data_IF_680164327871
#
_entry.id   IF_680164327871
#
_cell.length_a   1.000
_cell.length_b   1.000
_cell.length_c   1.000
_cell.angle_alpha   90.00
_cell.angle_beta   90.00
_cell.angle_gamma   90.00
#
_symmetry.space_group_name_H-M   'P 1'
#
loop_
_entity.id
_entity.type
_entity.pdbx_description
1 polymer ?
#
# COMPACT_ATOMS: atom_id res chain seq x y z
N UNK A 1 2.22 10.70 -21.38
CA UNK A 1 3.54 9.93 -21.74
C UNK A 1 3.27 8.90 -22.52
N UNK A 2 4.45 8.37 -23.04
CA UNK A 2 4.52 6.93 -23.74
C UNK A 2 5.88 6.46 -22.57
N UNK A 3 5.65 4.44 -23.53
CA UNK A 3 6.49 3.81 -23.09
C UNK A 3 6.58 3.08 -23.63
N UNK A 4 8.05 2.82 -24.30
CA UNK A 4 8.49 1.77 -25.47
C UNK A 4 8.99 0.68 -25.27
N UNK A 5 8.05 -0.25 -25.23
CA UNK A 5 8.34 -1.98 -25.23
C UNK A 5 8.79 -2.70 -26.50
N UNK A 6 9.79 -3.02 -26.68
CA UNK A 6 10.21 -3.40 -27.77
C UNK A 6 10.10 -2.36 -28.94
N UNK A 7 9.28 -2.86 -30.00
CA UNK A 7 8.36 -2.14 -30.82
C UNK A 7 6.83 -1.55 -30.98
N UNK A 8 6.53 -1.99 -29.32
CA UNK A 8 5.19 -1.49 -29.33
C UNK A 8 5.20 0.13 -28.60
N UNK A 9 4.51 1.15 -29.02
CA UNK A 9 5.00 2.24 -28.23
C UNK A 9 3.26 2.49 -27.41
N UNK A 10 3.54 2.36 -26.19
CA UNK A 10 2.03 2.85 -24.96
C UNK A 10 2.56 3.74 -24.66
N UNK A 11 0.57 4.43 -25.37
CA UNK A 11 0.86 6.05 -24.82
C UNK A 11 -0.11 5.97 -23.31
N UNK A 12 0.45 6.18 -22.11
CA UNK A 12 -0.72 6.55 -21.40
C UNK A 12 -1.09 7.96 -20.87
N UNK A 13 -2.15 8.09 -20.64
CA UNK A 13 -2.79 9.42 -20.22
C UNK A 13 -2.42 9.61 -19.00
N UNK A 14 -1.88 11.09 -18.31
CA UNK A 14 -1.69 11.51 -17.19
C UNK A 14 -2.88 11.43 -16.26
N UNK A 15 -2.70 11.26 -14.96
CA UNK A 15 -3.76 11.59 -14.26
C UNK A 15 -3.44 12.35 -12.52
N UNK A 16 -3.86 13.56 -12.70
CA UNK A 16 -3.43 14.34 -11.58
C UNK A 16 -3.41 14.21 -10.37
N UNK A 17 -2.69 14.22 -8.90
CA UNK A 17 -3.61 13.43 -7.14
C UNK A 17 -4.02 15.22 -6.61
N UNK A 18 -5.22 15.32 -6.66
CA UNK A 18 -5.64 16.19 -6.11
C UNK A 18 -5.63 15.37 -4.42
N UNK A 19 -4.60 15.96 -3.44
CA UNK A 19 -4.47 16.06 -2.12
C UNK A 19 -5.69 16.47 -1.27
N UNK A 20 -6.45 15.73 -0.21
CA UNK A 20 -7.21 16.14 0.53
C UNK A 20 -6.96 16.44 1.89
N UNK A 21 -5.26 15.66 2.74
CA UNK A 21 -5.04 15.53 3.91
C UNK A 21 -3.17 15.04 3.63
N UNK A 22 -2.79 15.21 4.73
CA UNK A 22 -1.57 15.07 4.43
C UNK A 22 -0.85 14.79 6.17
N UNK A 23 0.26 13.98 6.53
CA UNK A 23 0.49 13.85 8.18
C UNK A 23 -0.30 12.75 8.84
N UNK A 24 -0.72 12.25 8.09
CA UNK A 24 -1.72 11.29 8.84
C UNK A 24 -0.64 9.96 9.24
N UNK A 25 -0.79 10.05 10.36
CA UNK A 25 0.21 9.20 11.44
C UNK A 25 -1.09 7.99 12.36
N UNK A 26 -0.15 7.14 12.70
CA UNK A 26 -0.91 5.92 13.50
C UNK A 26 -2.22 5.47 12.80
N UNK A 27 -2.61 5.34 11.88
CA UNK A 27 -3.89 5.14 11.14
C UNK A 27 -4.66 3.65 11.51
N UNK A 28 -3.48 2.74 11.93
CA UNK A 28 -3.37 1.23 12.88
C UNK A 28 -4.85 1.50 13.36
N UNK A 29 -4.57 2.72 14.53
CA UNK A 29 -5.05 2.72 15.66
C UNK A 29 -6.66 3.08 15.43
N UNK A 30 -7.64 3.17 14.58
CA UNK A 30 -8.79 3.40 14.21
C UNK A 30 -9.32 2.02 14.08
N UNK A 31 -8.66 0.67 13.79
CA UNK A 31 -9.00 -0.18 13.94
C UNK A 31 -9.64 -1.16 14.60
N UNK A 32 -11.23 -1.07 15.14
CA UNK A 32 -11.98 -1.20 15.54
C UNK A 32 -12.86 -2.76 15.82
N UNK A 33 -12.62 -3.35 14.95
CA UNK A 33 -13.39 -4.34 14.42
C UNK A 33 -12.83 -5.76 15.27
N UNK A 34 -12.16 -5.59 15.90
CA UNK A 34 -11.62 -7.00 16.61
C UNK A 34 -11.07 -6.43 17.64
N UNK A 35 -11.29 -7.29 19.43
CA UNK A 35 -10.36 -6.82 20.42
C UNK A 35 -9.03 -7.24 20.24
N UNK A 36 -7.93 -7.02 20.64
CA UNK A 36 -6.70 -7.40 21.21
C UNK A 36 -6.43 -9.18 21.04
N UNK A 37 -7.15 -9.19 21.76
CA UNK A 37 -7.46 -11.19 22.36
C UNK A 37 -8.05 -11.69 21.13
N UNK A 38 -9.14 -11.25 20.40
CA UNK A 38 -9.41 -11.67 19.36
C UNK A 38 -8.47 -11.93 18.09
N UNK A 39 -7.26 -10.88 17.98
CA UNK A 39 -6.35 -11.09 16.93
C UNK A 39 -5.95 -12.18 17.36
N UNK A 40 -5.28 -12.55 18.19
CA UNK A 40 -4.07 -13.16 18.79
C UNK A 40 -4.70 -14.53 18.84
N UNK A 41 -6.11 -14.71 18.42
CA UNK A 41 -6.58 -16.08 18.00
C UNK A 41 -6.38 -16.57 16.58
N UNK A 42 -6.39 -15.32 15.78
CA UNK A 42 -5.95 -16.00 14.45
C UNK A 42 -4.64 -16.27 14.25
N UNK A 43 -4.52 -17.17 13.00
CA UNK A 43 -3.38 -17.90 12.69
C UNK A 43 -2.37 -17.04 12.33
N UNK A 44 -2.51 -15.91 12.04
CA UNK A 44 -1.50 -14.72 11.69
C UNK A 44 -0.64 -14.23 12.47
N UNK A 45 -1.61 -14.34 14.18
CA UNK A 45 -1.24 -13.70 14.92
C UNK A 45 -0.80 -14.19 16.14
N UNK A 46 -0.76 -16.25 16.04
CA UNK A 46 -0.73 -16.80 17.15
C UNK A 46 0.58 -16.87 17.68
N UNK A 47 1.57 -16.57 17.28
CA UNK A 47 2.78 -16.20 17.84
C UNK A 47 3.21 -15.59 18.47
N UNK A 48 1.92 -14.38 18.28
CA UNK A 48 2.09 -13.31 19.69
C UNK A 48 1.27 -13.89 20.79
N UNK A 49 0.43 -14.76 20.78
CA UNK A 49 -0.61 -15.04 22.14
C UNK A 49 0.04 -14.96 23.63
N UNK A 50 1.57 -15.22 23.93
CA UNK A 50 1.77 -15.20 25.10
C UNK A 50 2.60 -14.18 25.51
N UNK A 51 2.56 -13.29 24.55
CA UNK A 51 3.09 -11.86 25.09
C UNK A 51 2.29 -11.04 25.06
N UNK A 52 1.01 -11.00 24.77
CA UNK A 52 -0.23 -10.50 24.19
C UNK A 52 -0.61 -11.00 25.87
N UNK A 53 -1.06 -12.02 26.53
CA UNK A 53 -1.32 -12.30 27.84
C UNK A 53 -0.43 -11.93 28.56
N UNK A 54 0.38 -11.73 28.99
CA UNK A 54 1.24 -10.75 29.75
C UNK A 54 0.34 -9.43 30.02
N UNK A 55 0.00 -8.74 29.17
CA UNK A 55 -0.14 -7.25 29.06
C UNK A 55 -1.95 -7.47 29.07
N UNK A 56 -2.39 -8.24 29.90
CA UNK A 56 -4.35 -8.38 30.67
C UNK A 56 -5.02 -7.80 29.89
N UNK A 57 -4.55 -6.59 30.56
CA UNK A 57 -5.60 -5.04 30.68
C UNK A 57 -5.83 -4.71 28.96
N UNK A 58 -5.35 -5.15 28.52
CA UNK A 58 -5.29 -4.82 26.76
C UNK A 58 -6.10 -5.76 25.93
N UNK A 59 -6.31 -6.91 26.58
CA UNK A 59 -6.64 -7.96 25.94
C UNK A 59 -8.39 -7.66 25.47
N UNK A 60 -9.24 -6.90 26.26
CA UNK A 60 -10.44 -6.61 25.43
C UNK A 60 -10.62 -5.32 25.03
N UNK A 61 -9.46 -4.95 24.95
CA UNK A 61 -9.73 -3.31 23.74
C UNK A 61 -9.84 -3.48 22.46
N UNK A 62 -10.34 -2.65 22.16
CA UNK A 62 -10.17 -2.38 20.44
C UNK A 62 -8.54 -2.74 20.01
N UNK A 63 -8.57 -3.41 19.42
CA UNK A 63 -6.85 -4.22 18.83
C UNK A 63 -6.43 -2.31 18.44
N UNK A 64 -6.71 -1.85 17.76
CA UNK A 64 -5.82 -0.57 17.19
C UNK A 64 -5.87 0.46 18.64
N UNK A 65 -6.78 0.90 19.08
CA UNK A 65 -6.39 0.92 20.44
C UNK A 65 -5.44 0.57 21.53
N UNK A 66 -5.38 -0.57 21.62
CA UNK A 66 -4.35 -1.57 21.91
C UNK A 66 -3.00 -1.20 21.52
N UNK A 67 -3.13 -1.36 20.22
CA UNK A 67 -1.68 -1.24 19.58
C UNK A 67 -1.29 0.20 20.14
N UNK A 68 -2.14 1.52 19.77
CA UNK A 68 -1.44 2.76 20.38
C UNK A 68 -0.98 2.91 21.53
N UNK A 69 -2.07 2.09 22.22
CA UNK A 69 -1.63 2.30 23.62
C UNK A 69 0.44 1.05 23.90
N UNK A 70 0.35 0.05 23.70
CA UNK A 70 1.91 -0.29 23.39
C UNK A 70 3.02 0.41 22.46
N UNK A 71 2.46 1.09 21.85
CA UNK A 71 3.48 1.94 21.06
C UNK A 71 3.82 3.25 21.89
N UNK A 72 3.04 3.25 22.59
CA UNK A 72 2.86 5.36 23.54
C UNK A 72 3.75 4.47 24.43
N UNK A 73 3.47 3.45 25.06
CA UNK A 73 4.23 2.87 26.06
C UNK A 73 5.78 2.70 26.04
N UNK A 74 6.18 2.24 24.29
CA UNK A 74 7.40 2.64 23.57
C UNK A 74 7.72 0.65 23.47
N UNK A 75 7.16 0.03 23.57
CA UNK A 75 6.64 -1.46 23.35
C UNK A 75 6.98 -2.00 21.99
N UNK A 76 8.11 -2.13 21.75
CA UNK A 76 8.05 -3.12 19.85
C UNK A 76 6.81 -3.61 19.81
N UNK A 77 6.57 -4.80 20.56
CA UNK A 77 5.43 -5.76 20.00
C UNK A 77 4.61 -5.12 19.41
N UNK A 78 3.69 -3.74 19.14
CA UNK A 78 2.51 -3.74 18.15
C UNK A 78 2.98 -3.59 16.90
N UNK A 79 4.61 -3.33 16.62
CA UNK A 79 4.75 -4.01 15.32
C UNK A 79 4.48 -4.90 14.77
N UNK A 80 4.65 -6.16 15.29
CA UNK A 80 4.57 -7.51 14.92
C UNK A 80 2.98 -7.81 14.30
N UNK A 81 1.93 -7.09 14.83
CA UNK A 81 1.04 -7.31 14.43
C UNK A 81 0.45 -6.07 13.25
N UNK A 82 1.27 -5.25 12.38
CA UNK A 82 1.40 -4.35 11.33
C UNK A 82 2.10 -5.14 10.49
N UNK A 83 1.83 -4.67 9.20
CA UNK A 83 3.20 -5.05 7.88
C UNK A 83 3.67 -3.87 8.22
N UNK A 84 4.80 -4.24 7.39
CA UNK A 84 6.02 -3.74 7.38
C UNK A 84 6.03 -1.77 7.04
N UNK A 85 5.03 -1.50 6.24
CA UNK A 85 4.33 -0.23 6.27
C UNK A 85 3.29 0.30 7.11
N UNK A 86 2.78 -0.31 8.31
CA UNK A 86 1.44 -0.10 8.42
C UNK A 86 1.86 1.04 9.44
N UNK A 87 2.64 1.53 9.75
CA UNK A 87 3.28 2.90 11.02
C UNK A 87 3.90 3.69 10.03
N UNK A 88 3.56 3.94 9.10
CA UNK A 88 4.12 4.97 8.33
C UNK A 88 2.83 6.39 8.25
N UNK A 89 3.73 7.30 7.79
CA UNK A 89 2.68 8.88 7.58
C UNK A 89 2.51 8.37 6.36
N UNK A 90 1.28 8.72 6.18
CA UNK A 90 0.21 8.85 4.42
C UNK A 90 -0.31 9.81 4.22
N UNK A 91 -1.32 9.98 3.38
CA UNK A 91 -2.02 10.83 2.72
C UNK A 91 -3.11 10.87 2.31
N UNK A 92 -4.56 11.35 2.21
CA UNK A 92 -5.76 11.41 1.67
C UNK A 92 -5.51 11.77 0.27
N UNK A 93 -5.71 11.73 -0.77
CA UNK A 93 -5.76 11.57 -1.89
C UNK A 93 -6.71 11.16 -2.45
N UNK A 94 -7.33 12.25 -3.72
CA UNK A 94 -7.98 11.55 -5.10
C UNK A 94 -7.43 12.01 -5.90
N UNK A 95 -8.35 11.56 -7.45
CA UNK A 95 -7.24 11.76 -8.58
C UNK A 95 -8.59 12.54 -9.47
N UNK A 96 -8.35 13.57 -10.20
CA UNK A 96 -9.07 14.47 -10.84
C UNK A 96 -8.54 13.90 -12.86
N UNK A 97 -9.47 13.80 -13.83
CA UNK A 97 -8.74 13.59 -14.97
C UNK A 97 -10.11 13.32 -15.96
N UNK A 98 -10.33 12.51 -16.92
CA UNK A 98 -11.06 12.01 -17.74
C UNK A 98 -12.32 11.02 -17.14
N UNK A 99 -13.50 10.89 -16.34
CA UNK A 99 -14.23 10.68 -15.89
C UNK A 99 -14.61 8.99 -16.68
N UNK A 100 -14.61 9.41 -18.11
CA UNK A 100 -14.87 8.14 -18.76
C UNK A 100 -13.70 6.95 -18.66
N UNK A 101 -12.47 7.65 -18.90
CA UNK A 101 -11.23 6.84 -18.51
C UNK A 101 -11.25 6.76 -17.04
N UNK A 102 -11.13 6.93 -16.10
CA UNK A 102 -11.34 6.94 -14.63
C UNK A 102 -12.47 5.40 -14.76
N UNK A 103 -13.11 5.48 -15.26
CA UNK A 103 -14.17 4.29 -15.02
C UNK A 103 -13.66 2.79 -15.12
N UNK A 104 -12.50 3.09 -16.68
CA UNK A 104 -12.21 1.82 -17.01
C UNK A 104 -10.95 1.01 -16.49
N UNK A 105 -11.06 -0.28 -16.57
CA UNK A 105 -9.61 -0.97 -16.11
C UNK A 105 -8.61 -1.35 -16.86
N UNK A 106 -7.35 -1.19 -16.23
CA UNK A 106 -6.21 -1.80 -17.15
C UNK A 106 -4.92 -1.71 -16.37
N UNK A 107 -4.15 -0.95 -16.99
CA UNK A 107 -2.75 -0.72 -16.17
C UNK A 107 -2.58 0.75 -16.29
N UNK A 108 -1.71 0.96 -14.65
CA UNK A 108 -1.27 2.35 -14.48
C UNK A 108 0.24 2.11 -13.82
N UNK A 109 0.63 3.44 -14.10
CA UNK A 109 1.88 3.35 -13.48
C UNK A 109 1.87 4.71 -12.35
N UNK A 110 2.87 5.02 -11.53
CA UNK A 110 3.32 6.40 -10.65
C UNK A 110 4.18 6.54 -11.26
N UNK A 111 4.13 8.31 -11.48
CA UNK A 111 5.41 8.54 -11.49
C UNK A 111 6.35 9.88 -10.81
N UNK A 112 7.49 10.26 -10.72
CA UNK A 112 7.18 11.08 -9.75
C UNK A 112 8.75 11.69 -10.70
N UNK A 113 8.58 13.31 -10.91
CA UNK A 113 9.51 14.01 -11.74
C UNK A 113 10.12 13.56 -12.83
N UNK A 114 9.51 12.62 -13.57
CA UNK A 114 9.22 12.09 -14.93
C UNK A 114 9.95 10.61 -15.18
N UNK A 115 10.40 10.74 -13.57
CA UNK A 115 10.78 8.64 -13.36
C UNK A 115 9.26 7.75 -12.96
N UNK A 116 9.52 6.81 -13.55
CA UNK A 116 8.61 5.11 -13.63
C UNK A 116 8.95 4.99 -12.10
N UNK A 117 8.29 4.93 -10.93
CA UNK A 117 8.29 4.61 -10.25
C UNK A 117 7.51 3.12 -9.23
N UNK A 118 6.46 3.34 -10.10
CA UNK A 118 5.79 1.69 -9.56
C UNK A 118 4.66 1.58 -10.95
N UNK A 119 4.67 0.04 -11.25
CA UNK A 119 3.31 -0.35 -12.31
C UNK A 119 2.15 -1.36 -11.60
N UNK A 120 1.04 -1.09 -11.87
CA UNK A 120 0.30 -2.28 -11.49
C UNK A 120 -0.99 -2.69 -12.45
N UNK A 121 -1.79 -3.51 -11.86
CA UNK A 121 -2.99 -3.82 -12.31
C UNK A 121 -4.28 -3.07 -11.91
N UNK A 122 -5.27 -3.05 -12.62
CA UNK A 122 -6.33 -2.27 -12.47
C UNK A 122 -7.32 -3.49 -12.83
N UNK A 123 -7.68 -4.43 -12.22
CA UNK A 123 -9.04 -4.97 -12.65
C UNK A 123 -10.87 -4.55 -12.48
N UNK A 124 -10.88 -3.50 -11.94
CA UNK A 124 -12.03 -2.85 -12.21
C UNK A 124 -12.12 -1.55 -12.83
N UNK A 125 -11.83 -0.23 -11.59
CA UNK A 125 -11.93 1.09 -12.11
C UNK A 125 -10.25 1.52 -11.56
N UNK A 126 -10.28 2.17 -12.28
CA UNK A 126 -9.45 3.18 -12.04
C UNK A 126 -9.23 4.24 -10.65
N UNK A 127 -10.49 4.78 -10.89
CA UNK A 127 -10.96 5.48 -10.01
C UNK A 127 -11.12 4.95 -8.24
N UNK A 128 -11.52 3.62 -8.48
CA UNK A 128 -11.71 2.92 -7.24
C UNK A 128 -10.23 2.69 -6.71
N UNK A 129 -9.47 2.18 -8.07
CA UNK A 129 -8.32 1.96 -7.14
C UNK A 129 -7.51 3.22 -6.92
N UNK A 130 -7.88 4.32 -7.52
CA UNK A 130 -6.87 5.70 -6.85
C UNK A 130 -7.54 6.49 -5.38
N UNK A 131 -9.10 6.34 -5.46
CA UNK A 131 -9.37 6.81 -4.53
C UNK A 131 -9.94 6.12 -3.18
N UNK A 132 -10.41 5.09 -3.52
CA UNK A 132 -10.24 4.04 -2.14
C UNK A 132 -9.39 3.16 -1.54
N UNK A 133 -8.07 2.76 -2.62
CA UNK A 133 -7.02 1.72 -1.84
C UNK A 133 -6.07 2.49 -1.98
N UNK A 134 -5.40 3.65 -2.80
CA UNK A 134 -4.05 3.76 -2.39
C UNK A 134 -4.06 4.79 -2.01
N UNK A 135 -5.46 5.98 -2.42
CA UNK A 135 -5.57 7.53 -2.12
C UNK A 135 -5.90 7.58 -0.39
N UNK A 136 -6.37 6.19 -0.36
CA UNK A 136 -7.70 6.37 1.09
C UNK A 136 -6.81 5.34 2.26
N UNK A 137 -5.92 5.14 2.82
CA UNK A 137 -5.64 3.81 3.64
C UNK A 137 -6.48 3.74 4.48
N UNK A 138 -6.92 2.28 4.85
CA UNK A 138 -7.86 1.96 6.27
C UNK A 138 -6.96 1.02 6.80
N UNK A 139 -7.37 1.11 8.46
CA UNK A 139 -6.86 0.69 9.27
C UNK A 139 -6.51 -0.90 9.33
N UNK A 140 -7.36 -1.46 8.61
CA UNK A 140 -7.12 -3.12 8.84
C UNK A 140 -6.12 -3.13 7.52
N UNK A 141 -5.97 -2.03 6.38
CA UNK A 141 -4.84 -2.13 5.79
C UNK A 141 -3.66 -2.19 5.65
N UNK A 142 -3.43 -1.87 7.17
CA UNK A 142 -2.07 -1.23 7.81
C UNK A 142 -1.66 -2.80 8.68
N UNK A 143 -2.46 -3.88 9.03
CA UNK A 143 -2.25 -4.67 9.81
C UNK A 143 -1.20 -5.62 8.98
N UNK A 144 -0.79 -6.70 9.59
CA UNK A 144 0.19 -7.92 9.33
C UNK A 144 -1.18 -9.04 7.95
N UNK A 145 -1.98 -8.91 8.36
CA UNK A 145 -2.99 -9.72 7.59
C UNK A 145 -3.43 -8.38 6.36
N UNK A 146 -3.79 -7.20 6.02
CA UNK A 146 -3.89 -6.29 5.61
C UNK A 146 -3.41 -6.32 4.17
N UNK A 147 -3.42 -4.83 3.25
CA UNK A 147 -2.96 -4.94 2.14
C UNK A 147 -1.57 -3.77 2.10
N UNK A 148 -0.27 -4.55 2.57
CA UNK A 148 0.72 -4.04 2.51
C UNK A 148 1.15 -3.09 1.54
N UNK A 149 1.00 -3.84 -0.24
CA UNK A 149 1.07 -2.56 -1.39
C UNK A 149 0.43 -1.40 -1.08
N UNK A 150 -1.08 -0.82 -0.77
CA UNK A 150 -1.69 0.46 -0.21
C UNK A 150 -0.66 1.25 0.55
N UNK A 151 -0.44 0.58 1.51
CA UNK A 151 0.47 1.52 2.72
C UNK A 151 1.89 1.99 2.07
N UNK A 152 2.47 0.81 1.61
CA UNK A 152 3.75 1.18 1.01
C UNK A 152 3.57 2.10 0.00
N UNK A 153 2.45 1.87 -1.43
CA UNK A 153 2.66 2.89 -2.04
C UNK A 153 2.39 4.24 -2.07
N UNK A 154 1.20 4.41 -0.89
CA UNK A 154 0.54 6.04 -0.31
C UNK A 154 1.90 6.34 0.47
N UNK A 155 2.41 5.47 1.26
CA UNK A 155 3.66 6.28 2.14
C UNK A 155 4.42 7.25 1.31
N UNK A 156 5.38 6.19 0.00
CA UNK A 156 6.18 6.43 -1.18
C UNK A 156 5.78 8.07 -1.42
N UNK A 157 4.44 7.97 -2.08
CA UNK A 157 3.61 9.55 -2.85
C UNK A 157 3.89 10.36 -1.52
N UNK A 158 3.22 10.21 -0.40
CA UNK A 158 3.02 10.72 0.70
C UNK A 158 4.60 11.93 0.80
N UNK A 159 5.46 10.92 0.91
CA UNK A 159 6.72 11.78 1.34
C UNK A 159 7.40 12.55 0.08
N UNK A 160 6.90 12.21 -1.26
CA UNK A 160 7.64 12.98 -2.14
C UNK A 160 6.80 13.81 -3.15
N UNK A 161 5.20 14.15 -2.23
CA UNK A 161 3.55 15.12 -2.62
C UNK A 161 4.90 16.33 -2.26
N UNK A 162 5.35 16.95 -1.40
CA UNK A 162 6.29 18.31 -1.08
C UNK A 162 6.97 18.59 -1.87
N UNK A 163 8.30 17.64 -3.03
CA UNK A 163 9.08 18.21 -3.79
C UNK A 163 9.00 17.79 -4.76
N UNK A 164 7.92 16.67 -5.37
CA UNK A 164 8.19 16.43 -6.48
C UNK A 164 6.89 16.50 -7.16
N UNK A 165 6.58 16.35 -8.76
CA UNK A 165 5.56 16.09 -9.13
C UNK A 165 5.50 15.00 -9.55
N UNK A 166 4.07 14.50 -8.84
CA UNK A 166 3.79 13.04 -8.58
C UNK A 166 2.38 12.69 -9.30
N UNK A 167 2.17 11.96 -10.41
CA UNK A 167 1.02 11.91 -10.89
C UNK A 167 0.83 10.27 -10.93
N UNK A 168 -0.68 9.65 -11.41
CA UNK A 168 -0.63 8.66 -12.07
C UNK A 168 -0.62 8.64 -13.67
N UNK A 169 -0.46 7.69 -14.34
CA UNK A 169 -0.55 7.40 -15.78
C UNK A 169 -0.79 5.93 -16.34
N UNK A 170 -2.53 6.07 -16.82
CA UNK A 170 -3.23 4.71 -16.77
C UNK A 170 -3.09 4.62 -18.71
N UNK A 171 -2.96 3.14 -18.40
CA UNK A 171 -3.55 2.83 -19.60
C UNK A 171 -4.76 1.47 -19.90
N UNK A 172 -5.76 2.14 -20.62
CA UNK A 172 -6.96 1.60 -20.41
C UNK A 172 -6.93 0.01 -21.15
N UNK A 173 -7.30 -1.17 -20.93
CA UNK A 173 -7.27 -2.77 -21.11
C UNK A 173 -7.86 -3.69 -20.73
N UNK A 174 -8.63 -4.49 -21.02
CA UNK A 174 -9.66 -5.37 -20.30
C UNK A 174 -9.27 -6.72 -20.21
N UNK A 175 -8.39 -7.14 -20.78
CA UNK A 175 -7.78 -8.75 -21.17
C UNK A 175 -6.95 -8.87 -19.96
N UNK A 176 -7.11 -9.37 -18.71
CA UNK A 176 -6.15 -9.46 -17.60
C UNK A 176 -5.46 -10.38 -17.83
N UNK A 177 -5.26 -11.07 -18.70
CA UNK A 177 -4.06 -12.00 -19.13
C UNK A 177 -2.96 -10.88 -19.62
N UNK A 178 -3.29 -10.59 -20.46
CA UNK A 178 -2.30 -9.73 -21.40
C UNK A 178 -2.06 -7.91 -20.37
N UNK A 179 -3.22 -7.77 -19.61
CA UNK A 179 -2.38 -6.20 -18.50
C UNK A 179 -1.42 -7.15 -17.82
N UNK A 180 -0.94 -8.49 -16.97
CA UNK A 180 -0.15 -9.16 -16.31
C UNK A 180 0.85 -9.23 -17.06
N UNK A 181 0.51 -9.73 -18.28
CA UNK A 181 2.14 -9.68 -19.30
C UNK A 181 2.62 -8.36 -19.81
N UNK A 182 2.21 -7.43 -19.70
CA UNK A 182 2.77 -5.97 -20.31
C UNK A 182 2.69 -5.26 -18.64
N UNK A 183 2.19 -5.53 -17.72
CA UNK A 183 2.55 -4.95 -16.49
C UNK A 183 4.77 -6.02 -15.77
N UNK A 184 4.31 -7.31 -16.23
CA UNK A 184 5.65 -7.86 -16.06
C UNK A 184 6.61 -7.15 -17.63
N UNK A 185 6.11 -7.33 -18.04
CA UNK A 185 7.30 -6.49 -19.37
C UNK A 185 7.64 -4.80 -18.92
N UNK A 186 7.19 -4.12 -18.06
CA UNK A 186 7.09 -2.71 -17.73
C UNK A 186 7.90 -3.11 -16.63
N UNK A 187 7.67 -3.95 -15.36
CA UNK A 187 8.39 -4.12 -14.19
C UNK A 187 10.03 -4.85 -14.65
N UNK A 188 9.84 -5.83 -15.70
CA UNK A 188 11.26 -6.09 -16.09
C UNK A 188 12.11 -5.39 -16.88
N UNK A 189 11.73 -4.34 -17.66
CA UNK A 189 12.39 -3.19 -18.52
C UNK A 189 12.86 -2.46 -17.66
N UNK A 190 12.33 -1.59 -16.56
CA UNK A 190 12.55 -0.62 -15.78
C UNK A 190 12.58 -0.68 -14.65
N UNK A 191 12.78 -1.84 -13.79
CA UNK A 191 12.43 -1.99 -12.65
C UNK A 191 12.32 -0.98 -11.68
N UNK A 192 10.88 -0.50 -11.47
CA UNK A 192 10.70 0.17 -11.23
C UNK A 192 10.89 0.37 -9.48
N UNK A 193 11.30 1.30 -8.64
CA UNK A 193 11.79 0.84 -7.29
C UNK A 193 10.95 0.82 -6.10
N UNK A 194 9.51 0.59 -6.76
CA UNK A 194 8.67 0.63 -5.53
C UNK A 194 7.79 -0.87 -6.12
N UNK A 195 8.15 -1.33 -7.28
CA UNK A 195 7.79 -2.63 -6.90
C UNK A 195 8.51 -3.74 -6.64
N UNK A 196 8.22 -3.87 -5.05
CA UNK A 196 8.86 -4.77 -4.17
C UNK A 196 8.79 -5.91 -5.12
N UNK A 197 9.84 -6.59 -5.64
CA UNK A 197 10.23 -8.41 -6.23
C UNK A 197 9.84 -8.88 -4.24
N UNK A 198 8.97 -9.34 -4.50
CA UNK A 198 8.83 -10.82 -4.08
C UNK A 198 10.57 -11.69 -3.64
N UNK A 199 11.56 -10.84 -2.80
CA UNK A 199 12.78 -11.75 -2.42
C UNK A 199 12.57 -12.61 -1.84
N UNK A 200 12.72 -13.89 -2.10
CA UNK A 200 12.75 -14.84 -1.40
C UNK A 200 14.29 -15.02 -0.71
N UNK A 201 14.60 -14.17 -0.86
CA UNK A 201 16.73 -14.05 -0.43
C UNK A 201 16.66 -13.11 1.12
N UNK A 202 15.37 -12.57 1.72
CA UNK A 202 15.18 -12.04 3.13
C UNK A 202 15.29 -12.96 4.12
N UNK A 203 15.15 -14.14 4.24
CA UNK A 203 14.90 -15.04 5.08
C UNK A 203 16.51 -15.70 5.60
N UNK A 204 17.26 -15.79 4.86
CA UNK A 204 18.65 -16.11 4.97
C UNK A 204 19.60 -15.48 6.01
N UNK A 205 18.84 -13.87 6.16
CA UNK A 205 20.33 -13.31 7.09
C UNK A 205 19.62 -12.89 8.62
N UNK A 206 18.39 -13.59 8.98
CA UNK A 206 17.65 -13.61 9.98
C UNK A 206 17.40 -15.02 11.00
N UNK A 207 18.55 -16.05 10.24
CA UNK A 207 18.77 -17.17 11.26
C UNK A 207 20.32 -17.42 11.97
N UNK A 208 20.72 -15.57 12.01
CA UNK A 208 22.40 -15.67 12.83
C UNK A 208 22.03 -14.32 13.84
N UNK A 209 21.48 -14.74 14.53
CA UNK A 209 21.68 -13.59 15.98
C UNK A 209 20.73 -14.40 17.15
#
# INVERSE_FOLDING_TARGET
MFIQINEEKIELTKVEIIVLEQGIADLFESFDKKTLGELTKQKKYEHLKDCVNKQKYLLDLPAGAALKSLKDEGNPIYRQFLNNYGDLIYSRFVVSGDENLLKQQGIYTIVANNELKFCGVCARTFKERFNQHIGSIYAKGCYRDGTSTHCHVNAKITQLLPTSDVHFAIYPMENEKAMNKLKNAIVKRFEPEWNLRSNREIFELSSSF
#
